data_IF_802620175853
#
_entry.id   IF_802620175853
#
_cell.length_a   1.000
_cell.length_b   1.000
_cell.length_c   1.000
_cell.angle_alpha   90.00
_cell.angle_beta   90.00
_cell.angle_gamma   90.00
#
_symmetry.space_group_name_H-M   'P 1'
#
loop_
_entity.id
_entity.type
_entity.pdbx_description
1 polymer ?
#
# COMPACT_ATOMS: atom_id res chain seq x y z
N UNK A 1 10.72 0.31 -18.43
CA UNK A 1 11.18 -0.43 -17.13
C UNK A 1 11.30 0.81 -16.44
N UNK A 2 10.26 1.44 -15.02
CA UNK A 2 10.29 2.30 -14.57
C UNK A 2 11.79 2.25 -13.56
N UNK A 3 12.79 3.10 -13.12
CA UNK A 3 13.52 3.11 -11.86
C UNK A 3 12.38 3.27 -10.57
N UNK A 4 12.43 2.46 -10.07
CA UNK A 4 11.30 2.20 -8.77
C UNK A 4 12.36 1.75 -7.72
N UNK A 5 12.75 2.10 -6.48
CA UNK A 5 13.36 1.25 -5.50
C UNK A 5 12.16 1.52 -4.17
N UNK A 6 11.90 0.54 -3.39
CA UNK A 6 11.12 0.41 -2.30
C UNK A 6 11.77 0.03 -1.23
N UNK A 7 11.33 0.83 -0.28
CA UNK A 7 11.65 0.68 1.03
C UNK A 7 10.62 0.32 2.22
N UNK A 8 11.34 -0.98 2.89
CA UNK A 8 10.23 -1.17 4.00
C UNK A 8 11.42 -1.37 5.45
N UNK A 9 10.05 -0.24 6.29
CA UNK A 9 10.85 -0.02 7.60
C UNK A 9 10.87 -1.01 8.48
N UNK A 10 11.46 -1.13 9.38
CA UNK A 10 11.11 -1.81 10.34
C UNK A 10 9.74 -2.02 11.42
N UNK A 11 9.35 -2.70 11.61
CA UNK A 11 7.71 -2.70 12.28
C UNK A 11 7.69 -1.67 13.52
N UNK A 12 7.16 -1.29 14.22
CA UNK A 12 7.13 -0.29 15.52
C UNK A 12 6.09 -0.19 16.11
N UNK A 13 5.88 -0.20 17.13
CA UNK A 13 4.75 0.08 17.95
C UNK A 13 4.04 1.60 18.06
N UNK A 14 3.06 2.40 17.36
CA UNK A 14 3.25 3.60 17.62
C UNK A 14 1.39 4.01 18.40
N UNK A 15 1.38 5.07 19.14
CA UNK A 15 0.11 5.81 18.88
C UNK A 15 -0.64 6.26 17.64
N UNK A 16 -1.46 5.44 17.21
CA UNK A 16 -2.59 6.47 16.18
C UNK A 16 -3.90 5.86 16.26
N UNK A 17 -4.70 7.08 15.88
CA UNK A 17 -6.20 7.34 15.60
C UNK A 17 -6.82 5.87 14.88
N UNK A 18 -7.52 5.01 15.90
CA UNK A 18 -8.56 4.02 14.76
C UNK A 18 -9.75 4.85 15.82
N UNK A 19 -11.07 4.41 14.76
CA UNK A 19 -12.16 4.97 14.88
C UNK A 19 -12.45 5.95 16.26
N UNK A 20 -11.83 7.16 16.17
CA UNK A 20 -11.94 8.33 17.37
C UNK A 20 -10.86 8.04 18.77
N UNK A 21 -10.44 6.76 18.70
CA UNK A 21 -9.60 6.31 19.92
C UNK A 21 -8.48 6.16 19.77
N UNK A 22 -7.29 6.79 20.71
CA UNK A 22 -5.89 6.56 20.28
C UNK A 22 -5.66 5.16 20.96
N UNK A 23 -4.87 4.06 19.94
CA UNK A 23 -4.68 2.95 19.91
C UNK A 23 -3.14 2.69 19.68
N UNK A 24 -2.58 1.62 20.71
CA UNK A 24 -1.25 1.09 20.34
C UNK A 24 -0.86 0.52 18.91
N UNK A 25 -0.60 0.54 18.00
CA UNK A 25 -0.53 -0.30 16.54
C UNK A 25 0.52 -0.23 16.44
N UNK A 26 0.93 -1.70 15.98
CA UNK A 26 2.25 -2.00 15.09
C UNK A 26 2.39 -1.24 13.80
N UNK A 27 2.84 -0.72 13.40
CA UNK A 27 3.44 0.47 12.26
C UNK A 27 4.57 -0.45 11.13
N UNK A 28 3.78 -0.28 10.21
CA UNK A 28 5.45 -0.16 8.80
C UNK A 28 5.48 1.04 8.42
N UNK A 29 6.27 1.57 8.11
CA UNK A 29 7.29 2.55 7.58
C UNK A 29 7.37 1.82 6.03
N UNK A 30 6.31 2.46 5.30
CA UNK A 30 6.59 1.98 3.65
C UNK A 30 6.71 3.35 2.73
N UNK A 31 7.60 3.01 2.05
CA UNK A 31 8.26 3.71 0.87
C UNK A 31 8.81 3.94 -0.18
N UNK A 32 9.13 4.58 -1.10
CA UNK A 32 9.64 4.25 -2.17
C UNK A 32 10.19 5.61 -3.15
N UNK A 33 11.05 5.22 -3.55
CA UNK A 33 11.43 6.80 -4.78
C UNK A 33 11.30 6.06 -6.33
N UNK A 34 10.65 7.01 -7.12
CA UNK A 34 10.12 6.85 -8.42
C UNK A 34 10.87 7.95 -9.42
N UNK A 35 11.15 7.27 -10.65
CA UNK A 35 11.66 8.58 -11.78
C UNK A 35 10.21 8.92 -12.27
N UNK A 36 10.16 10.12 -11.69
CA UNK A 36 8.75 11.22 -12.07
C UNK A 36 8.69 12.12 -13.61
N UNK A 37 9.61 11.18 -14.14
CA UNK A 37 9.76 11.43 -15.87
C UNK A 37 8.70 10.54 -16.48
N UNK A 38 8.29 9.60 -16.35
CA UNK A 38 7.35 8.17 -15.95
C UNK A 38 6.42 8.03 -15.17
N UNK A 39 6.55 8.24 -14.32
CA UNK A 39 5.27 8.07 -13.24
C UNK A 39 4.84 9.71 -12.89
N UNK A 40 3.45 9.77 -12.46
CA UNK A 40 2.96 10.93 -11.85
C UNK A 40 2.59 10.41 -10.15
N UNK A 41 2.04 11.58 -9.16
CA UNK A 41 1.95 11.01 -8.08
C UNK A 41 0.16 10.28 -7.65
N UNK A 42 -0.20 10.66 -8.96
CA UNK A 42 -1.66 9.73 -9.09
C UNK A 42 -1.73 8.08 -9.45
N UNK A 43 -0.34 7.79 -9.93
CA UNK A 43 0.15 6.42 -10.50
C UNK A 43 0.62 5.63 -9.13
N UNK A 44 1.81 6.58 -8.32
CA UNK A 44 1.91 6.33 -7.13
C UNK A 44 1.12 5.88 -5.97
N UNK A 45 0.29 7.15 -6.06
CA UNK A 45 -1.26 7.18 -5.08
C UNK A 45 -1.86 5.62 -5.35
N UNK A 46 -2.49 5.52 -6.45
CA UNK A 46 -3.12 3.66 -6.99
C UNK A 46 -2.04 2.68 -6.13
N UNK A 47 -0.66 2.57 -6.23
CA UNK A 47 0.23 1.66 -6.06
C UNK A 47 0.73 1.69 -4.51
N UNK A 48 0.60 2.76 -4.00
CA UNK A 48 0.83 2.89 -2.04
C UNK A 48 -0.69 2.44 -1.63
N UNK A 49 -1.72 2.82 -1.82
CA UNK A 49 -3.55 2.43 -1.91
C UNK A 49 -3.12 0.97 -2.11
N UNK A 50 -3.10 0.38 -3.37
CA UNK A 50 -2.71 -1.17 -3.00
C UNK A 50 -2.00 -1.82 -2.03
N UNK A 51 -1.09 -1.34 -1.88
CA UNK A 51 -0.18 -1.67 -1.33
C UNK A 51 -0.62 -1.78 0.20
N UNK A 52 -1.00 -0.99 0.96
CA UNK A 52 -1.37 -0.32 1.95
C UNK A 52 -2.68 -1.27 2.57
N UNK A 53 -3.37 -1.43 1.64
CA UNK A 53 -4.87 -2.12 1.62
C UNK A 53 -4.55 -3.79 2.07
N UNK A 54 -3.39 -4.08 0.63
CA UNK A 54 -3.10 -6.01 0.80
C UNK A 54 -2.42 -6.02 2.29
N UNK A 55 -1.29 -5.28 2.53
CA UNK A 55 -0.72 -5.50 4.11
C UNK A 55 -1.61 -5.30 5.28
N UNK A 56 -2.55 -4.61 5.11
CA UNK A 56 -3.68 -4.51 6.68
C UNK A 56 -4.45 -5.68 5.84
N UNK A 57 -4.58 -6.09 4.85
CA UNK A 57 -5.42 -7.54 5.27
C UNK A 57 -5.12 -8.76 3.96
N UNK A 58 -4.18 -9.18 4.13
CA UNK A 58 -3.53 -10.10 3.57
C UNK A 58 -4.16 -11.20 3.20
N UNK A 59 -5.17 -11.56 3.63
CA UNK A 59 -6.40 -12.46 2.97
C UNK A 59 -7.27 -12.12 2.37
N UNK A 60 -6.80 -10.83 1.34
CA UNK A 60 -7.29 -10.60 0.22
C UNK A 60 -6.55 -11.03 -1.11
N UNK A 61 -5.25 -11.80 -1.02
CA UNK A 61 -4.53 -12.17 -1.50
C UNK A 61 -5.10 -13.97 -1.61
N UNK A 62 -5.47 -14.25 -1.16
CA UNK A 62 -5.82 -15.67 -0.85
C UNK A 62 -7.36 -16.29 -2.23
N UNK A 63 -8.07 -14.89 -2.04
CA UNK A 63 -9.37 -14.88 -2.83
C UNK A 63 -8.68 -15.09 -4.69
N UNK A 64 -9.70 -15.97 -5.04
CA UNK A 64 -9.21 -16.05 -6.39
C UNK A 64 -9.57 -14.86 -6.61
N UNK A 65 -8.56 -14.45 -7.33
CA UNK A 65 -9.19 -13.00 -8.35
C UNK A 65 -10.35 -13.10 -9.57
N UNK A 66 -11.07 -12.89 -8.92
CA UNK A 66 -12.33 -12.71 -10.12
C UNK A 66 -12.02 -12.01 -11.56
N UNK A 67 -11.52 -12.37 -12.58
CA UNK A 67 -11.47 -11.78 -13.58
C UNK A 67 -12.90 -11.01 -14.16
N UNK A 68 -12.55 -9.70 -14.08
CA UNK A 68 -13.46 -8.64 -14.30
C UNK A 68 -13.74 -9.08 -16.00
N UNK A 69 -15.08 -9.08 -16.09
CA UNK A 69 -15.08 -9.51 -17.66
C UNK A 69 -15.20 -8.11 -18.30
N UNK A 70 -13.85 -8.29 -19.14
CA UNK A 70 -14.12 -6.84 -20.08
C UNK A 70 -15.75 -6.84 -20.43
N UNK A 71 -16.24 -5.85 -19.94
CA UNK A 71 -17.56 -5.19 -20.09
C UNK A 71 -17.61 -5.21 -21.51
N UNK A 72 -18.40 -5.77 -22.27
CA UNK A 72 -18.57 -5.69 -24.48
C UNK A 72 -19.07 -3.89 -24.72
#
# INVERSE_FOLDING_TARGET
>A
RVPAVIMIGKIQDKPWVVNGEIKIRSILPFGGTFDHRIVDGAQIGKFVMGAAKRLSNPEELDKPRHRRKKDE
#
